data_IF_539437038470
#
_entry.id   IF_539437038470
#
_cell.length_a   1.000
_cell.length_b   1.000
_cell.length_c   1.000
_cell.angle_alpha   90.00
_cell.angle_beta   90.00
_cell.angle_gamma   90.00
#
_symmetry.space_group_name_H-M   'P 1'
#
loop_
_entity.id
_entity.type
_entity.pdbx_description
1 polymer ?
#
# COMPACT_ATOMS: atom_id res chain seq x y z
N UNK A 1 -1.07 4.23 16.33
CA UNK A 1 0.78 3.92 16.38
C UNK A 1 0.34 2.24 16.96
N UNK A 2 -1.08 1.29 17.20
CA UNK A 2 -1.38 0.14 17.85
C UNK A 2 -2.19 -0.88 16.93
N UNK A 3 -1.57 -0.72 15.51
CA UNK A 3 -1.70 -1.83 14.64
C UNK A 3 -2.36 -1.38 13.27
N UNK A 4 -2.54 0.25 13.59
CA UNK A 4 -2.62 0.63 11.75
C UNK A 4 -1.46 0.68 10.98
N UNK A 5 -2.26 0.85 9.66
CA UNK A 5 -1.04 1.26 8.39
C UNK A 5 -0.88 2.72 8.47
N UNK A 6 1.12 2.93 8.34
CA UNK A 6 1.39 4.00 8.47
C UNK A 6 2.22 4.08 7.09
N UNK A 7 1.84 4.87 6.17
CA UNK A 7 2.84 4.88 5.07
C UNK A 7 4.05 5.13 5.22
N UNK A 8 4.90 5.80 6.03
CA UNK A 8 6.45 5.83 5.51
C UNK A 8 6.81 5.52 6.61
N UNK A 9 6.67 4.50 7.97
CA UNK A 9 7.22 3.54 7.96
C UNK A 9 7.39 2.01 6.99
N UNK A 10 6.22 1.72 6.35
CA UNK A 10 5.90 0.92 5.33
C UNK A 10 6.84 1.09 4.27
N UNK A 11 7.04 2.27 3.54
CA UNK A 11 7.88 2.73 2.48
C UNK A 11 8.88 2.88 2.82
N UNK A 12 9.71 2.93 4.46
CA UNK A 12 11.40 2.67 4.45
C UNK A 12 11.69 1.24 4.93
N UNK A 13 10.27 0.23 5.40
CA UNK A 13 11.04 -1.23 4.98
C UNK A 13 10.82 -1.69 3.88
N UNK A 14 9.82 -1.34 2.73
CA UNK A 14 9.83 -1.74 1.67
C UNK A 14 11.31 -1.01 0.86
N UNK A 15 11.80 -0.15 1.07
CA UNK A 15 13.11 0.44 0.54
C UNK A 15 14.08 -0.37 1.04
N UNK A 16 14.74 -0.69 2.77
CA UNK A 16 15.42 -1.18 3.16
C UNK A 16 15.22 -2.76 2.51
N UNK A 17 13.77 -3.51 2.72
CA UNK A 17 13.97 -4.87 1.58
C UNK A 17 14.96 -4.59 0.58
N UNK A 18 14.55 -3.85 -1.08
CA UNK A 18 15.09 -3.00 -2.09
C UNK A 18 16.77 -3.54 -1.58
N UNK A 19 17.10 -2.75 -1.08
CA UNK A 19 18.42 -2.72 -0.65
C UNK A 19 19.23 -3.96 -0.43
N UNK A 20 18.67 -4.43 0.94
CA UNK A 20 19.40 -5.88 1.02
C UNK A 20 19.21 -6.96 -0.27
N UNK A 21 18.21 -6.61 -0.81
CA UNK A 21 17.97 -7.39 -1.62
C UNK A 21 19.08 -7.44 -3.10
N UNK A 22 19.66 -5.75 -3.10
CA UNK A 22 20.84 -5.52 -3.93
C UNK A 22 21.99 -6.12 -3.35
N UNK A 23 22.48 -6.04 -2.42
CA UNK A 23 23.73 -6.83 -1.91
C UNK A 23 23.71 -8.69 -2.36
N UNK A 24 22.34 -9.25 -1.86
CA UNK A 24 22.27 -10.62 -1.72
C UNK A 24 22.40 -11.04 -3.40
N UNK A 25 21.58 -10.31 -4.07
CA UNK A 25 22.21 -11.52 -5.60
C UNK A 25 21.24 -12.12 -5.87
N UNK A 26 20.02 -12.53 -5.36
CA UNK A 26 18.80 -13.62 -5.16
C UNK A 26 19.25 -14.73 -4.55
N UNK A 27 20.10 -15.15 -4.00
CA UNK A 27 20.06 -16.34 -2.93
C UNK A 27 19.31 -16.34 -2.10
N UNK A 28 19.19 -15.56 -1.38
CA UNK A 28 17.60 -16.18 -0.24
C UNK A 28 15.97 -15.95 -0.68
N UNK A 29 15.58 -16.90 -0.32
CA UNK A 29 13.98 -16.85 -0.92
C UNK A 29 13.20 -17.08 0.93
N UNK A 30 12.45 -16.43 0.73
CA UNK A 30 11.21 -16.27 2.00
C UNK A 30 9.92 -16.61 1.52
N UNK A 31 9.21 -17.13 2.35
CA UNK A 31 8.03 -17.72 2.60
C UNK A 31 7.00 -16.66 2.62
N UNK A 32 6.03 -16.02 1.25
CA UNK A 32 5.72 -14.70 1.11
C UNK A 32 3.73 -14.82 0.55
N UNK A 33 3.17 -14.77 1.17
CA UNK A 33 2.87 -14.71 2.85
C UNK A 33 3.27 -15.65 3.57
N UNK A 34 3.34 -15.93 4.56
CA UNK A 34 3.35 -16.64 6.14
C UNK A 34 2.58 -17.75 5.60
N UNK A 35 2.87 -19.30 5.16
CA UNK A 35 2.28 -20.42 5.39
C UNK A 35 1.72 -20.64 4.15
N UNK A 36 1.69 -19.71 3.07
CA UNK A 36 2.13 -20.13 1.80
C UNK A 36 2.28 -20.70 1.08
N UNK A 37 3.68 -21.60 1.41
CA UNK A 37 4.74 -22.00 0.79
C UNK A 37 5.21 -21.77 -0.62
N UNK A 38 4.69 -20.25 -0.51
CA UNK A 38 5.10 -19.55 -2.07
C UNK A 38 6.87 -18.84 -1.33
N UNK A 39 7.40 -19.22 -2.03
CA UNK A 39 8.91 -18.61 -1.93
C UNK A 39 9.41 -17.67 -3.02
N UNK A 40 9.66 -16.29 -2.66
CA UNK A 40 10.09 -15.51 -3.02
C UNK A 40 11.37 -14.74 -2.82
N UNK A 41 11.95 -13.72 -3.55
CA UNK A 41 13.16 -13.17 -3.28
C UNK A 41 12.43 -11.55 -2.35
N UNK A 42 13.54 -11.04 -2.40
CA UNK A 42 13.36 -9.33 -1.37
C UNK A 42 12.84 -9.00 -2.32
N UNK A 43 12.85 -8.75 -3.49
CA UNK A 43 12.66 -7.98 -4.27
C UNK A 43 11.14 -7.78 -4.58
N UNK A 44 10.75 -9.54 -4.56
CA UNK A 44 9.27 -10.17 -4.88
C UNK A 44 8.28 -9.48 -4.01
N UNK A 45 9.27 -10.50 -2.69
CA UNK A 45 8.25 -9.37 -1.22
C UNK A 45 8.19 -8.03 -1.18
N UNK A 46 9.31 -7.06 -1.63
CA UNK A 46 9.03 -5.87 -1.33
C UNK A 46 7.95 -5.40 -2.66
N UNK A 47 7.78 -5.99 -3.81
CA UNK A 47 6.56 -5.57 -4.71
C UNK A 47 5.21 -6.25 -4.34
N UNK A 48 5.43 -7.19 -3.96
CA UNK A 48 4.12 -7.50 -3.64
C UNK A 48 3.65 -6.67 -2.27
N UNK A 49 4.45 -6.47 -1.39
CA UNK A 49 3.93 -5.25 -0.30
C UNK A 49 3.64 -3.87 -0.83
N UNK A 50 4.16 -3.77 -1.99
CA UNK A 50 4.27 -2.25 -2.60
C UNK A 50 2.58 -2.52 -3.00
N UNK A 51 2.23 -3.14 -3.98
CA UNK A 51 1.28 -3.91 -4.47
C UNK A 51 -0.25 -3.47 -3.39
N UNK A 52 0.31 -4.18 -2.14
CA UNK A 52 -0.92 -4.08 -0.97
C UNK A 52 -1.21 -3.18 -0.80
N UNK A 53 -0.22 -1.62 -0.83
CA UNK A 53 -0.14 -0.86 0.34
C UNK A 53 -1.33 0.10 -0.95
N UNK A 54 -0.60 0.07 -2.41
CA UNK A 54 -1.50 0.42 -3.64
C UNK A 54 -2.81 0.36 -3.58
N UNK A 55 -2.81 -1.10 -2.96
CA UNK A 55 -4.50 -1.25 -3.66
C UNK A 55 -5.34 -1.10 -3.03
N UNK A 56 -4.93 -0.43 -1.51
CA UNK A 56 -5.97 0.53 -0.85
C UNK A 56 -6.43 1.89 -1.53
N UNK A 57 -5.85 2.30 -2.35
CA UNK A 57 -5.69 3.41 -3.31
C UNK A 57 -6.94 3.17 -4.56
N UNK A 58 -6.70 1.67 -4.86
CA UNK A 58 -7.53 1.39 -6.34
C UNK A 58 -8.85 1.27 -6.63
N UNK A 59 -9.83 1.40 -7.49
CA UNK A 59 -10.99 0.63 -7.42
C UNK A 59 -10.99 -1.09 -7.65
N UNK A 60 -12.04 -1.37 -6.67
CA UNK A 60 -12.19 -3.16 -6.82
C UNK A 60 -13.61 -3.29 -7.63
N UNK A 61 -13.80 -4.43 -7.90
CA UNK A 61 -14.73 -4.46 -8.85
C UNK A 61 -16.16 -3.72 -8.91
N UNK A 62 -16.94 -3.43 -7.44
CA UNK A 62 -17.84 -2.83 -7.75
C UNK A 62 -17.46 -1.51 -7.34
N UNK A 63 -16.26 -0.51 -7.95
CA UNK A 63 -15.94 0.27 -8.15
C UNK A 63 -15.45 1.18 -6.80
N UNK A 64 -15.61 0.84 -5.82
CA UNK A 64 -15.21 1.13 -4.41
C UNK A 64 -13.29 1.09 -4.20
N UNK A 65 -13.00 2.33 -3.35
CA UNK A 65 -11.50 2.20 -2.54
C UNK A 65 -11.81 1.76 -1.49
N UNK A 66 -10.75 1.29 -1.41
CA UNK A 66 -10.65 1.11 0.90
C UNK A 66 -10.68 1.82 1.33
N UNK A 67 -9.62 3.00 1.00
CA UNK A 67 -9.65 4.21 1.52
C UNK A 67 -11.12 4.83 2.10
N UNK A 68 -11.73 5.24 1.20
CA UNK A 68 -12.94 5.71 0.72
C UNK A 68 -14.49 4.98 2.08
N UNK A 69 -13.85 4.05 2.23
CA UNK A 69 -15.02 3.33 3.01
C UNK A 69 -15.76 3.74 4.08
N UNK A 70 -15.07 4.92 4.68
CA UNK A 70 -16.17 5.46 6.14
C UNK A 70 -17.25 6.47 4.63
N UNK A 71 -17.31 6.97 3.92
CA UNK A 71 -17.97 7.91 2.73
C UNK A 71 -18.64 7.10 1.35
N UNK A 72 -18.73 5.74 1.31
CA UNK A 72 -18.61 5.20 0.18
C UNK A 72 -19.74 5.62 -0.70
N UNK A 73 -20.77 6.15 0.03
CA UNK A 73 -21.98 6.11 -0.79
C UNK A 73 -21.26 7.39 -0.95
N UNK A 74 -20.98 8.55 -1.13
CA UNK A 74 -20.37 10.03 -1.28
C UNK A 74 -19.72 9.66 -2.55
N UNK A 75 -18.54 8.49 -2.64
CA UNK A 75 -17.70 7.94 -3.35
C UNK A 75 -18.09 7.73 -4.64
N UNK A 76 -19.17 6.67 -4.25
CA UNK A 76 -20.15 6.32 -5.83
C UNK A 76 -20.86 7.31 -6.82
N UNK A 77 -20.87 8.53 -6.08
CA UNK A 77 -21.39 9.57 -6.80
C UNK A 77 -20.53 10.11 -7.96
N UNK A 78 -21.30 9.93 -9.14
CA UNK A 78 -20.57 10.16 -10.76
C UNK A 78 -19.31 11.44 -10.95
N UNK A 79 -19.96 12.66 -10.06
CA UNK A 79 -19.48 13.19 -10.02
C UNK A 79 -17.67 13.26 -9.01
N UNK A 80 -18.24 12.32 -7.88
CA UNK A 80 -16.89 12.16 -6.97
C UNK A 80 -16.04 10.91 -6.83
N UNK A 81 -16.30 10.12 -7.92
CA UNK A 81 -16.04 8.64 -8.25
C UNK A 81 -14.35 8.70 -8.11
N UNK A 82 -14.01 9.35 -8.64
CA UNK A 82 -12.11 9.91 -9.23
C UNK A 82 -11.74 10.48 -8.10
N UNK A 83 -12.09 11.28 -7.10
CA UNK A 83 -11.59 12.05 -6.13
C UNK A 83 -11.28 11.05 -5.30
N UNK A 84 -9.57 11.36 -4.87
CA UNK A 84 -8.73 10.27 -3.81
C UNK A 84 -8.24 11.55 -2.88
N UNK A 85 -8.84 11.05 -1.50
CA UNK A 85 -8.45 11.34 -0.06
C UNK A 85 -6.96 10.99 0.11
N UNK A 86 -6.27 11.71 0.63
CA UNK A 86 -4.96 11.19 1.24
C UNK A 86 -5.02 11.48 3.05
N UNK A 87 -4.64 9.93 3.91
CA UNK A 87 -4.92 10.20 4.93
C UNK A 87 -3.89 9.84 6.17
N UNK A 88 -3.63 10.36 6.76
CA UNK A 88 -2.66 10.16 7.68
C UNK A 88 -2.30 8.82 7.83
N UNK A 89 -3.42 8.02 8.19
CA UNK A 89 -3.04 6.47 8.36
C UNK A 89 -4.08 5.37 8.31
N UNK A 90 -4.23 4.62 7.61
CA UNK A 90 -5.07 3.37 7.45
C UNK A 90 -5.26 2.11 8.66
N UNK A 91 -6.92 1.47 8.87
CA UNK A 91 -7.32 0.76 9.07
C UNK A 91 -6.60 -0.75 9.18
N UNK A 92 -5.89 -1.16 10.02
CA UNK A 92 -5.08 -2.50 9.63
C UNK A 92 -5.86 -3.64 9.04
N UNK A 93 -7.03 -3.83 9.02
CA UNK A 93 -7.33 -4.89 8.79
C UNK A 93 -8.46 -4.55 7.37
N UNK A 94 -8.57 -3.57 7.18
CA UNK A 94 -9.78 -2.67 5.67
C UNK A 94 -8.97 -1.95 5.30
N UNK A 95 -7.90 -0.84 5.27
CA UNK A 95 -7.19 -0.21 4.54
C UNK A 95 -8.12 1.47 4.66
N UNK A 96 -9.05 1.26 5.16
CA UNK A 96 -9.90 2.64 5.32
C UNK A 96 -8.98 3.78 5.73
N UNK A 97 -9.26 4.79 5.83
CA UNK A 97 -8.77 6.39 5.86
C UNK A 97 -8.72 6.57 7.45
N UNK A 98 -7.84 6.97 8.05
CA UNK A 98 -8.19 7.27 9.83
C UNK A 98 -7.27 9.01 9.78
N UNK A 99 -7.32 9.57 10.49
CA UNK A 99 -6.64 11.02 11.13
C UNK A 99 -7.02 11.41 10.12
N UNK A 100 -6.03 12.71 10.13
CA UNK A 100 -6.46 14.05 9.78
C UNK A 100 -6.44 13.62 7.91
N UNK A 101 -7.67 14.05 7.02
CA UNK A 101 -7.43 14.23 5.64
C UNK A 101 -6.84 15.00 4.81
N UNK A 102 -6.56 15.32 3.85
CA UNK A 102 -5.29 16.02 2.82
C UNK A 102 -4.38 15.74 3.61
N UNK A 103 -3.84 14.66 3.92
CA UNK A 103 -2.39 14.52 4.14
C UNK A 103 -1.64 13.99 2.94
N UNK A 104 -1.53 14.87 2.39
CA UNK A 104 -0.95 14.81 0.83
C UNK A 104 0.88 14.90 1.15
N UNK A 105 0.97 14.63 2.20
CA UNK A 105 2.39 14.58 3.05
C UNK A 105 3.17 13.34 2.69
N UNK A 106 3.13 12.15 3.86
CA UNK A 106 4.42 10.94 3.41
C UNK A 106 3.54 9.88 3.04
N UNK A 107 1.62 10.19 2.96
CA UNK A 107 0.66 9.53 2.25
C UNK A 107 1.39 9.13 0.70
N UNK A 108 1.63 10.62 -0.16
CA UNK A 108 2.18 10.91 -1.06
C UNK A 108 3.52 9.53 -1.79
N UNK A 109 4.00 9.28 -1.17
CA UNK A 109 4.69 7.96 -0.94
C UNK A 109 4.07 6.80 -1.99
N UNK A 110 3.40 6.81 -2.32
CA UNK A 110 2.31 5.98 -2.65
C UNK A 110 2.54 5.86 -4.27
N UNK A 111 2.63 7.03 -4.75
CA UNK A 111 3.69 7.38 -6.23
C UNK A 111 4.65 7.26 -6.68
N UNK A 112 5.72 7.26 -5.55
CA UNK A 112 7.03 6.53 -5.45
C UNK A 112 6.73 4.69 -5.51
N UNK A 113 5.79 4.27 -5.36
CA UNK A 113 5.68 2.91 -5.03
C UNK A 113 5.33 2.35 -6.52
N UNK A 114 4.42 3.08 -6.84
CA UNK A 114 4.04 3.09 -8.10
C UNK A 114 4.87 2.94 -9.57
N UNK A 115 5.73 4.48 -9.65
CA UNK A 115 6.88 4.42 -10.09
C UNK A 115 7.71 2.99 -9.87
N UNK A 116 7.84 2.94 -8.57
CA UNK A 116 9.06 1.68 -8.75
C UNK A 116 8.50 0.13 -8.99
N UNK A 117 7.30 0.11 -9.54
CA UNK A 117 6.38 -1.30 -9.52
C UNK A 117 6.54 -1.47 -11.18
N UNK A 118 6.64 0.14 -11.94
CA UNK A 118 6.37 -0.05 -13.32
C UNK A 118 8.12 0.42 -14.44
N UNK A 119 8.89 0.24 -13.57
CA UNK A 119 10.68 0.03 -13.88
C UNK A 119 10.94 -1.08 -13.67
#
# INVERSE_FOLDING_TARGET
WRGPIWMPMNYLFIQALREYQWYDGNDFLFEYPTGSNKLLNLKQVSDELSKRLIHMFEKDEKGNRAINKNYEKYYQDPHFKDLILFYEYFHGENGRGLGASHQTGWTALVANLIEQLEK
#
